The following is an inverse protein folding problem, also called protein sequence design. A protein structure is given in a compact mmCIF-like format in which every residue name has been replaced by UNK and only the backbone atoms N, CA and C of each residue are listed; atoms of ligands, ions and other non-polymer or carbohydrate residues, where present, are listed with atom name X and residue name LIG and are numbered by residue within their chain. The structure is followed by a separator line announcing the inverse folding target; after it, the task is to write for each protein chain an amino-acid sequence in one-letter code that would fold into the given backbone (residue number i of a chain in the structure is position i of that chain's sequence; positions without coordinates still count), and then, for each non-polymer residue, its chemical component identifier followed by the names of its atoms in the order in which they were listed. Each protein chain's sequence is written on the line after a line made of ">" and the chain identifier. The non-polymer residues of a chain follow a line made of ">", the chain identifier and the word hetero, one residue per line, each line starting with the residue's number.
data_IF_388739177857
#
_entry.id   IF_388739177857
#
_cell.length_a   1.000
_cell.length_b   1.000
_cell.length_c   1.000
_cell.angle_alpha   90.00
_cell.angle_beta   90.00
_cell.angle_gamma   90.00
#
_symmetry.space_group_name_H-M   'P 1'
#
loop_
_entity.id
_entity.type
_entity.pdbx_description
1 polymer ?
#
# COMPACT_ATOMS: atom_id res chain seq x y z
N UNK A 1 -8.22 -14.49 3.86
CA UNK A 1 -7.22 -13.16 4.09
C UNK A 1 -6.06 -14.02 4.68
N UNK A 2 -6.14 -14.82 5.73
CA UNK A 2 -4.46 -14.55 7.16
C UNK A 2 -3.52 -15.65 5.62
N UNK A 3 -4.00 -16.04 4.94
CA UNK A 3 -3.03 -16.32 3.71
C UNK A 3 -1.93 -15.44 3.12
N UNK A 4 -2.63 -14.42 2.51
CA UNK A 4 -2.44 -13.36 1.99
C UNK A 4 -1.46 -12.50 2.87
N UNK A 5 -1.51 -11.80 4.12
CA UNK A 5 -1.17 -11.24 5.08
C UNK A 5 0.52 -11.96 5.53
N UNK A 6 0.44 -13.03 5.64
CA UNK A 6 1.55 -14.47 6.13
C UNK A 6 2.27 -14.34 4.83
N UNK A 7 1.94 -14.30 3.66
CA UNK A 7 2.78 -13.97 2.34
C UNK A 7 3.42 -13.09 2.12
N UNK A 8 2.70 -12.13 2.36
CA UNK A 8 3.37 -10.67 2.27
C UNK A 8 4.14 -10.49 3.30
N UNK A 9 4.19 -10.61 5.12
CA UNK A 9 5.48 -9.91 5.83
C UNK A 9 6.13 -11.00 5.20
N UNK A 10 5.94 -12.55 4.83
CA UNK A 10 7.23 -13.33 4.85
C UNK A 10 8.24 -12.76 3.66
N UNK A 11 7.27 -12.31 2.76
CA UNK A 11 8.13 -11.38 1.37
C UNK A 11 8.90 -9.93 1.90
N UNK A 12 8.09 -9.27 3.02
CA UNK A 12 9.04 -7.82 3.09
C UNK A 12 9.90 -8.19 4.20
N UNK A 13 10.43 -9.28 4.76
CA UNK A 13 10.82 -9.75 5.32
C UNK A 13 12.64 -10.49 5.33
N UNK A 14 12.53 -10.44 3.95
CA UNK A 14 13.48 -10.72 2.64
C UNK A 14 14.11 -9.38 2.64
N UNK A 15 13.17 -8.50 2.63
CA UNK A 15 14.52 -7.09 2.26
C UNK A 15 14.94 -6.51 3.57
N UNK A 16 15.92 -5.87 3.84
CA UNK A 16 16.62 -4.76 4.68
C UNK A 16 14.91 -4.13 5.22
N UNK A 17 15.13 -4.11 7.07
CA UNK A 17 14.02 -3.26 7.36
C UNK A 17 14.07 -1.74 6.93
N UNK A 18 13.19 -1.93 6.64
CA UNK A 18 12.07 -0.44 5.87
C UNK A 18 11.71 0.51 7.20
N UNK A 19 12.15 1.93 7.29
CA UNK A 19 11.25 2.65 8.25
C UNK A 19 9.73 2.98 7.55
N UNK A 20 9.68 3.55 6.22
CA UNK A 20 8.63 3.54 5.71
C UNK A 20 8.70 2.71 4.30
N UNK A 21 7.07 2.44 4.50
CA UNK A 21 6.41 1.59 3.30
C UNK A 21 6.04 2.63 2.30
N UNK A 22 5.79 2.84 1.12
CA UNK A 22 5.05 3.55 0.10
C UNK A 22 4.12 2.49 -0.73
N UNK A 23 3.09 2.68 -0.89
CA UNK A 23 2.37 2.15 -1.49
C UNK A 23 1.88 3.25 -3.14
N UNK A 24 2.26 2.29 -4.22
CA UNK A 24 1.88 3.15 -5.13
C UNK A 24 0.28 2.64 -5.40
N UNK A 25 -0.30 3.77 -5.00
CA UNK A 25 -1.78 3.53 -5.08
C UNK A 25 -2.49 4.55 -6.49
N UNK A 26 -3.15 3.77 -7.24
CA UNK A 26 -3.73 3.94 -8.21
C UNK A 26 -5.29 4.00 -7.90
N UNK A 27 -5.47 3.58 -6.79
CA UNK A 27 -7.11 4.12 -6.53
C UNK A 27 -7.87 2.64 -7.37
N UNK A 28 -7.31 1.67 -7.73
CA UNK A 28 -7.50 0.25 -8.13
C UNK A 28 -7.91 -0.50 -6.97
N UNK A 29 -8.84 -1.86 -6.91
CA UNK A 29 -8.83 -3.23 -6.18
C UNK A 29 -7.38 -3.10 -5.52
N UNK A 30 -6.55 -3.92 -6.28
CA UNK A 30 -4.91 -4.40 -5.64
C UNK A 30 -4.78 -3.44 -5.02
N UNK A 31 -3.99 -1.90 -5.67
CA UNK A 31 -3.76 -1.21 -4.78
C UNK A 31 -4.50 -0.78 -3.32
N UNK A 32 -5.54 -0.53 -3.34
CA UNK A 32 -6.69 -0.32 -2.43
C UNK A 32 -6.46 -1.71 -0.95
N UNK A 33 -6.51 -3.41 -1.52
CA UNK A 33 -6.12 -4.23 -0.64
C UNK A 33 -4.70 -4.50 -0.44
N UNK A 34 -3.75 -4.05 -1.31
CA UNK A 34 -2.22 -4.07 -0.91
C UNK A 34 -2.46 -3.08 0.30
N UNK A 35 -2.76 -1.96 0.07
CA UNK A 35 -2.38 -0.63 1.50
C UNK A 35 -3.58 -1.23 2.51
N UNK A 36 -4.13 -2.34 2.27
CA UNK A 36 -5.27 -2.22 3.48
C UNK A 36 -4.41 -3.85 4.21
N UNK A 37 -3.85 -4.45 3.44
CA UNK A 37 -2.58 -5.46 3.97
C UNK A 37 -1.52 -5.07 4.89
N UNK A 38 -1.04 -3.96 4.35
CA UNK A 38 0.01 -3.05 4.65
C UNK A 38 -0.04 -2.80 6.23
N UNK A 39 -1.42 -2.29 6.49
CA UNK A 39 -2.00 -1.82 7.27
C UNK A 39 -2.40 -2.64 8.56
N UNK A 40 -2.48 -3.97 7.88
CA UNK A 40 -3.34 -4.98 8.93
C UNK A 40 -2.01 -5.92 9.68
N UNK A 41 -0.63 -5.59 9.15
CA UNK A 41 0.18 -5.99 9.24
C UNK A 41 1.64 -4.87 10.11
N UNK A 42 1.27 -3.64 9.96
CA UNK A 42 2.11 -2.66 10.50
C UNK A 42 2.68 -2.66 12.00
N UNK A 43 1.85 -3.84 12.60
CA UNK A 43 2.75 -3.51 14.44
C UNK A 43 3.65 -4.82 14.04
N UNK A 44 3.68 -5.67 13.36
CA UNK A 44 4.70 -6.39 12.91
C UNK A 44 5.69 -6.34 12.50
N UNK A 45 5.97 -4.93 11.93
CA UNK A 45 7.15 -4.31 10.89
C UNK A 45 7.58 -3.31 12.24
N UNK A 46 9.54 -3.11 11.83
CA UNK A 46 10.04 -2.48 12.53
C UNK A 46 9.42 -0.83 12.55
N UNK A 47 8.60 -0.39 13.32
CA UNK A 47 8.38 0.90 13.68
C UNK A 47 8.12 1.80 12.18
N UNK A 48 7.59 0.97 11.36
CA UNK A 48 7.68 1.45 10.03
C UNK A 48 6.23 2.22 10.09
N UNK A 49 6.35 3.49 9.70
CA UNK A 49 5.22 4.40 8.38
C UNK A 49 4.79 3.74 7.42
N UNK A 50 3.91 4.23 7.41
CA UNK A 50 2.68 3.34 5.59
C UNK A 50 2.08 4.90 5.11
N UNK A 51 2.70 4.65 3.58
CA UNK A 51 1.64 5.94 3.15
C UNK A 51 1.38 5.15 1.97
N UNK A 52 0.14 5.78 0.80
CA UNK A 52 -0.16 6.05 -0.08
C UNK A 52 0.42 6.83 -1.06
N UNK A 53 1.07 6.88 -2.13
CA UNK A 53 1.33 8.13 -3.14
C UNK A 53 0.55 7.65 -4.49
N UNK A 54 -0.66 8.68 -4.83
CA UNK A 54 -1.12 8.74 -6.01
C UNK A 54 -0.93 9.68 -7.03
N UNK A 55 -0.24 8.82 -8.55
CA UNK A 55 0.17 10.01 -9.52
C UNK A 55 -1.11 10.06 -10.42
N UNK A 56 -1.55 11.10 -10.00
CA UNK A 56 -2.67 11.50 -10.98
C UNK A 56 -2.24 12.03 -12.34
N UNK A 57 -2.40 10.49 -13.40
CA UNK A 57 -1.90 10.85 -15.03
C UNK A 57 -2.28 11.77 -15.55
N UNK A 58 -3.89 12.41 -15.28
CA UNK A 58 -4.66 13.25 -16.21
C UNK A 58 -5.14 12.28 -17.62
N UNK A 59 -5.54 11.31 -17.50
CA UNK A 59 -5.60 10.18 -18.45
C UNK A 59 -7.26 10.29 -18.44
N UNK A 60 -7.75 10.36 -17.77
CA UNK A 60 -9.34 9.59 -17.41
C UNK A 60 -9.97 10.36 -17.06
N UNK A 61 -11.02 11.18 -17.17
CA UNK A 61 -11.93 12.85 -16.81
C UNK A 61 -12.09 12.50 -14.98
N UNK A 62 -11.89 11.39 -14.86
CA UNK A 62 -12.42 11.20 -13.43
C UNK A 62 -10.90 11.62 -12.01
N UNK A 63 -9.50 11.24 -12.87
CA UNK A 63 -8.36 11.31 -12.56
C UNK A 63 -8.27 12.31 -11.59
N UNK A 64 -9.12 13.27 -11.35
CA UNK A 64 -9.17 14.89 -10.07
C UNK A 64 -9.86 13.63 -8.93
N UNK A 65 -11.16 13.12 -9.70
CA UNK A 65 -12.03 12.47 -8.08
C UNK A 65 -11.30 11.52 -7.66
N UNK A 66 -10.49 11.06 -8.25
CA UNK A 66 -9.51 9.64 -7.73
C UNK A 66 -8.28 10.67 -6.39
N UNK A 67 -7.81 11.58 -7.33
CA UNK A 67 -6.81 12.17 -5.83
C UNK A 67 -7.17 13.02 -5.66
N UNK A 68 -8.82 13.36 -5.33
CA UNK A 68 -9.45 14.01 -3.38
C UNK A 68 -9.38 12.82 -2.90
N UNK A 69 -10.17 11.59 -3.46
CA UNK A 69 -10.21 10.58 -2.47
C UNK A 69 -9.11 9.43 -2.18
N UNK A 70 -7.99 9.62 -2.29
CA UNK A 70 -6.57 8.97 -1.97
C UNK A 70 -5.99 10.04 -1.09
#
# INVERSE_FOLDING_TARGET
>A
MSSLLNALLAQLKQFPPARHYRVAYSGGCDSHVLLHALAAIQDQLPATVISALHVNHGLAEEADHWAAHC
#
